data_IF_190172101701
#
_entry.id   IF_190172101701
#
_cell.length_a   1.000
_cell.length_b   1.000
_cell.length_c   1.000
_cell.angle_alpha   90.00
_cell.angle_beta   90.00
_cell.angle_gamma   90.00
#
_symmetry.space_group_name_H-M   'P 1'
#
loop_
_entity.id
_entity.type
_entity.pdbx_description
1 polymer ?
#
# COMPACT_ATOMS: atom_id res chain seq x y z
N UNK A 1 -15.08 1.60 -10.91
CA UNK A 1 -13.92 2.93 -10.40
C UNK A 1 -14.44 3.83 -10.72
N UNK A 2 -14.88 4.51 -9.31
CA UNK A 2 -14.62 6.47 -9.80
C UNK A 2 -13.49 7.23 -10.27
N UNK A 3 -13.29 7.35 -11.85
CA UNK A 3 -12.39 8.36 -12.63
C UNK A 3 -11.98 9.50 -11.65
N UNK A 4 -11.07 10.28 -11.42
CA UNK A 4 -10.84 11.21 -10.82
C UNK A 4 -11.60 12.90 -11.96
N UNK A 5 -11.99 12.57 -12.81
CA UNK A 5 -12.28 13.00 -14.21
C UNK A 5 -12.77 13.11 -15.39
N UNK A 6 -13.37 11.40 -15.48
CA UNK A 6 -13.73 10.71 -16.30
C UNK A 6 -12.98 10.38 -17.97
N UNK A 7 -11.69 11.24 -17.82
CA UNK A 7 -11.03 11.03 -18.47
C UNK A 7 -9.35 10.80 -18.61
N UNK A 8 -9.13 11.49 -17.73
CA UNK A 8 -7.37 11.47 -17.30
C UNK A 8 -6.71 10.12 -17.31
N UNK A 9 -6.45 9.76 -18.24
CA UNK A 9 -5.03 8.75 -18.19
C UNK A 9 -3.84 9.40 -17.97
N UNK A 10 -3.00 8.63 -17.69
CA UNK A 10 -1.61 8.82 -17.89
C UNK A 10 -0.95 8.76 -18.98
N UNK A 11 0.25 8.64 -19.17
CA UNK A 11 1.09 8.57 -20.38
C UNK A 11 0.98 7.24 -21.01
N UNK A 12 0.92 6.36 -20.21
CA UNK A 12 0.30 4.44 -20.72
C UNK A 12 -0.59 4.42 -20.77
N UNK A 13 -1.89 5.06 -20.64
CA UNK A 13 -3.16 4.99 -20.82
C UNK A 13 -3.85 3.97 -19.83
N UNK A 14 -3.30 4.73 -18.35
CA UNK A 14 -3.90 3.43 -17.17
C UNK A 14 -4.57 4.94 -17.03
N UNK A 15 -6.11 5.03 -16.52
CA UNK A 15 -7.04 5.54 -15.69
C UNK A 15 -6.66 6.26 -14.27
N UNK A 16 -6.60 7.42 -13.88
CA UNK A 16 -6.39 7.79 -13.09
C UNK A 16 -7.88 8.10 -12.25
N UNK A 17 -7.19 7.00 -10.76
CA UNK A 17 -8.11 7.01 -10.28
C UNK A 17 -7.93 8.15 -9.21
N UNK A 18 -9.11 8.79 -9.14
CA UNK A 18 -9.76 9.83 -7.73
C UNK A 18 -9.93 9.58 -6.26
N UNK A 19 -10.30 10.08 -5.48
CA UNK A 19 -10.73 9.99 -4.46
C UNK A 19 -11.66 9.62 -4.46
N UNK A 20 -12.67 8.29 -3.88
CA UNK A 20 -13.96 8.32 -3.79
C UNK A 20 -14.75 9.12 -3.08
N UNK A 21 -14.20 9.45 -2.41
CA UNK A 21 -14.91 11.20 -1.18
C UNK A 21 -14.74 12.29 -2.03
N UNK A 22 -14.08 12.34 -2.83
CA UNK A 22 -14.29 13.97 -4.08
C UNK A 22 -15.92 13.65 -4.69
N UNK A 23 -15.91 12.94 -5.36
CA UNK A 23 -17.10 12.03 -6.33
C UNK A 23 -18.37 12.38 -5.08
N UNK A 24 -17.92 11.59 -3.78
CA UNK A 24 -19.67 11.70 -3.72
C UNK A 24 -19.76 13.19 -2.82
N UNK A 25 -18.91 13.59 -2.22
CA UNK A 25 -19.27 15.11 -2.15
C UNK A 25 -19.92 15.65 -3.74
N UNK A 26 -19.41 15.36 -4.78
CA UNK A 26 -19.75 16.00 -6.11
C UNK A 26 -21.11 15.51 -6.09
N UNK A 27 -21.84 14.12 -6.26
CA UNK A 27 -22.45 13.69 -5.90
C UNK A 27 -23.87 14.13 -5.26
N UNK A 28 -23.42 14.41 -3.80
CA UNK A 28 -24.88 15.10 -2.57
C UNK A 28 -24.70 16.45 -3.04
N UNK A 29 -23.77 17.16 -3.35
CA UNK A 29 -24.30 18.71 -3.47
C UNK A 29 -25.08 18.82 -4.86
N UNK A 30 -24.96 18.13 -6.03
CA UNK A 30 -25.33 18.13 -7.77
C UNK A 30 -26.82 17.22 -7.24
N UNK A 31 -26.85 16.52 -6.05
CA UNK A 31 -28.73 16.08 -5.83
C UNK A 31 -29.45 17.15 -5.23
N UNK A 32 -28.55 18.09 -4.25
CA UNK A 32 -29.47 19.15 -4.13
C UNK A 32 -29.30 18.90 -2.35
N UNK A 33 -29.34 17.67 -1.81
CA UNK A 33 -28.93 16.90 -0.50
C UNK A 33 -28.82 17.98 0.50
N UNK A 34 -27.28 18.95 0.14
CA UNK A 34 -26.74 19.40 1.19
C UNK A 34 -26.32 20.61 0.74
N UNK A 35 -26.56 22.10 0.77
CA UNK A 35 -25.38 23.29 -0.35
C UNK A 35 -23.87 23.22 -0.24
N UNK A 36 -23.70 22.63 1.07
CA UNK A 36 -22.18 22.66 1.78
C UNK A 36 -21.89 21.10 2.15
N UNK A 37 -20.86 20.70 1.29
CA UNK A 37 -20.34 19.29 1.79
C UNK A 37 -18.77 19.74 2.17
N UNK A 38 -18.23 18.77 3.17
CA UNK A 38 -17.05 18.62 3.55
C UNK A 38 -16.35 17.28 3.57
N UNK A 39 -15.59 17.17 3.15
CA UNK A 39 -14.55 15.69 2.80
C UNK A 39 -13.16 15.75 2.86
N UNK A 40 -12.83 14.86 4.21
CA UNK A 40 -11.49 14.62 4.35
C UNK A 40 -11.44 13.22 3.65
N UNK A 41 -9.99 12.94 3.03
CA UNK A 41 -10.02 12.09 2.40
C UNK A 41 -8.33 11.28 3.45
N UNK A 42 -9.22 10.32 4.21
CA UNK A 42 -7.76 9.61 5.32
C UNK A 42 -7.05 8.95 4.14
N UNK A 43 -6.93 8.34 3.18
CA UNK A 43 -6.45 7.60 2.35
C UNK A 43 -4.75 7.87 2.26
N UNK A 44 -4.07 8.91 2.22
CA UNK A 44 -3.10 9.64 2.37
C UNK A 44 -2.24 9.84 3.40
N UNK A 45 -3.29 10.33 4.65
CA UNK A 45 -3.09 10.74 6.03
C UNK A 45 -2.32 9.00 6.81
N UNK A 46 -3.30 8.53 6.50
CA UNK A 46 -2.98 7.10 7.19
C UNK A 46 -2.37 6.10 6.99
N UNK A 47 -1.75 6.35 5.02
CA UNK A 47 -0.85 5.44 4.82
C UNK A 47 0.71 6.52 5.24
N UNK A 48 0.74 7.28 5.60
CA UNK A 48 2.16 7.96 6.07
C UNK A 48 2.04 8.48 7.74
N UNK A 49 1.08 7.97 8.49
CA UNK A 49 1.03 8.16 9.43
C UNK A 49 1.90 6.88 10.09
N UNK A 50 2.79 7.57 11.14
CA UNK A 50 3.86 6.38 11.52
C UNK A 50 3.06 5.51 12.79
N UNK A 51 1.62 6.17 13.13
CA UNK A 51 0.91 5.76 14.23
C UNK A 51 -0.32 4.35 14.30
N UNK A 52 -0.25 4.72 12.36
CA UNK A 52 -1.13 3.50 11.75
C UNK A 52 0.04 2.26 11.40
N UNK A 53 1.28 2.61 11.29
CA UNK A 53 2.18 1.48 10.67
C UNK A 53 2.02 0.07 11.55
N UNK A 54 2.11 -1.11 10.87
CA UNK A 54 2.01 -2.59 11.64
C UNK A 54 3.30 -2.52 11.80
N UNK A 55 4.31 -3.07 12.97
CA UNK A 55 5.78 -3.22 13.28
C UNK A 55 6.37 -4.22 11.43
N UNK A 56 5.26 -4.93 11.42
CA UNK A 56 5.58 -6.35 10.36
C UNK A 56 5.59 -5.51 9.03
N UNK A 57 5.02 -4.57 8.50
CA UNK A 57 4.88 -3.73 7.48
C UNK A 57 6.31 -3.07 7.10
N UNK A 58 6.98 -2.66 8.69
CA UNK A 58 8.12 -2.06 8.88
C UNK A 58 9.19 -2.57 8.56
N UNK A 59 8.97 -3.68 8.91
CA UNK A 59 10.34 -4.66 8.95
C UNK A 59 10.74 -5.21 7.70
N UNK A 60 9.81 -5.53 7.03
CA UNK A 60 9.56 -6.42 5.56
C UNK A 60 10.13 -5.15 4.22
N UNK A 61 10.05 -3.60 4.73
CA UNK A 61 9.82 -2.73 4.03
C UNK A 61 11.40 -2.46 4.31
N UNK A 62 11.84 -2.90 5.81
CA UNK A 62 13.37 -2.44 5.74
C UNK A 62 14.22 -3.65 5.27
N UNK A 63 13.72 -5.09 5.23
CA UNK A 63 14.10 -6.25 4.62
C UNK A 63 14.61 -6.22 2.86
N UNK A 64 13.51 -5.45 2.32
CA UNK A 64 13.01 -5.51 1.06
C UNK A 64 14.30 -4.23 0.60
N UNK A 65 14.48 -3.10 1.60
CA UNK A 65 15.02 -2.72 0.65
C UNK A 65 16.98 -3.05 1.06
N UNK A 66 17.30 -3.84 1.99
CA UNK A 66 18.88 -4.35 2.20
C UNK A 66 18.60 -5.64 1.17
N UNK A 67 17.40 -6.54 0.73
CA UNK A 67 17.87 -7.30 -0.17
C UNK A 67 17.88 -6.60 -1.19
N UNK A 68 17.36 -5.34 -1.84
CA UNK A 68 17.49 -4.36 -2.98
C UNK A 68 18.87 -4.45 -3.26
N UNK A 69 19.21 -3.64 -2.02
CA UNK A 69 20.84 -3.10 -1.92
C UNK A 69 21.78 -4.05 -2.11
N UNK A 70 21.53 -5.54 -1.39
CA UNK A 70 22.26 -6.67 -1.91
C UNK A 70 22.74 -7.56 -2.92
N UNK A 71 21.57 -6.82 -3.83
CA UNK A 71 21.78 -7.53 -5.54
C UNK A 71 22.08 -6.13 -6.29
N UNK A 72 21.82 -5.35 -5.73
CA UNK A 72 22.41 -4.16 -6.83
C UNK A 72 23.71 -3.96 -7.52
N UNK A 73 24.64 -4.42 -6.30
CA UNK A 73 26.19 -5.04 -6.47
C UNK A 73 26.54 -5.31 -7.99
N UNK A 74 25.45 -6.74 -7.96
CA UNK A 74 25.58 -7.61 -9.19
C UNK A 74 24.95 -7.37 -10.27
N UNK A 75 25.87 -7.54 -11.29
CA UNK A 75 25.14 -7.03 -12.92
C UNK A 75 24.42 -7.91 -13.43
N UNK A 76 24.12 -9.13 -12.96
CA UNK A 76 23.52 -10.29 -12.97
C UNK A 76 21.59 -9.76 -12.83
N UNK A 77 21.61 -8.64 -11.63
CA UNK A 77 20.53 -7.90 -11.28
C UNK A 77 20.15 -6.73 -11.67
N UNK A 78 20.67 -6.56 -12.72
CA UNK A 78 20.49 -5.15 -13.98
C UNK A 78 18.88 -5.22 -14.64
N UNK A 79 17.59 -4.37 -14.08
CA UNK A 79 17.08 -4.46 -14.77
C UNK A 79 15.71 -5.28 -14.18
N UNK A 80 16.29 -5.51 -13.22
CA UNK A 80 15.00 -6.40 -12.06
C UNK A 80 14.50 -5.75 -11.21
N UNK A 81 13.31 -6.23 -10.66
CA UNK A 81 12.33 -5.59 -9.67
C UNK A 81 12.90 -6.46 -8.31
N UNK A 82 13.18 -5.72 -6.82
CA UNK A 82 12.92 -6.83 -6.00
C UNK A 82 11.41 -6.88 -4.95
N UNK A 83 11.08 -7.74 -4.95
CA UNK A 83 9.18 -7.92 -4.04
C UNK A 83 9.60 -8.58 -3.54
N UNK A 84 8.60 -8.94 -2.74
CA UNK A 84 7.76 -9.46 -1.70
C UNK A 84 6.68 -10.83 -2.00
N UNK A 85 6.95 -12.00 -1.73
CA UNK A 85 6.36 -13.11 -1.73
C UNK A 85 5.98 -13.56 -0.38
N UNK A 86 4.46 -13.83 -0.38
CA UNK A 86 4.04 -14.80 0.68
C UNK A 86 4.48 -16.15 0.54
N UNK A 87 5.55 -16.67 1.86
CA UNK A 87 5.98 -17.60 2.09
C UNK A 87 5.48 -18.69 3.28
N UNK A 88 5.71 -19.64 3.37
CA UNK A 88 5.45 -19.91 4.88
C UNK A 88 7.04 -20.61 6.02
N UNK A 89 6.91 -20.58 6.95
CA UNK A 89 7.65 -20.57 7.76
C UNK A 89 7.81 -22.10 8.14
N UNK A 90 8.64 -22.33 9.46
CA UNK A 90 9.04 -23.89 9.63
C UNK A 90 7.49 -24.12 10.67
N UNK A 91 7.08 -23.48 11.30
CA UNK A 91 5.80 -23.59 11.89
C UNK A 91 4.46 -23.34 11.05
N UNK A 92 4.54 -23.39 9.93
CA UNK A 92 3.26 -23.23 9.11
C UNK A 92 2.71 -21.68 9.15
N UNK A 93 3.32 -20.79 9.65
CA UNK A 93 3.01 -19.52 9.65
C UNK A 93 3.52 -18.76 8.55
N UNK A 94 2.77 -17.57 8.88
CA UNK A 94 3.33 -16.89 7.50
C UNK A 94 4.71 -16.24 7.69
N UNK A 95 5.80 -16.63 6.61
CA UNK A 95 6.87 -16.08 6.49
C UNK A 95 7.47 -15.05 5.17
N UNK A 96 8.04 -13.64 5.04
CA UNK A 96 8.48 -13.18 3.88
C UNK A 96 9.41 -13.62 3.26
N UNK A 97 9.21 -14.11 1.35
CA UNK A 97 10.13 -14.48 0.75
C UNK A 97 10.96 -13.26 -0.24
N UNK A 98 11.60 -12.51 -0.44
CA UNK A 98 12.18 -11.60 -1.25
C UNK A 98 12.87 -12.34 -2.58
N UNK A 99 12.27 -12.36 -3.51
CA UNK A 99 12.51 -12.98 -4.97
C UNK A 99 13.00 -11.44 -5.69
N UNK A 100 13.43 -12.04 -6.81
CA UNK A 100 13.84 -10.57 -7.92
C UNK A 100 13.38 -11.11 -9.14
N UNK A 101 12.71 -10.80 -10.09
CA UNK A 101 12.13 -10.95 -11.43
C UNK A 101 12.78 -9.77 -12.17
N UNK A 102 12.90 -10.03 -13.97
CA UNK A 102 13.01 -9.23 -14.24
C UNK A 102 11.81 -7.50 -14.59
N UNK A 103 11.81 -6.59 -14.62
CA UNK A 103 11.10 -5.62 -14.86
C UNK A 103 9.49 -5.74 -15.42
N UNK A 104 10.12 -6.02 -16.85
CA UNK A 104 9.31 -6.63 -17.72
C UNK A 104 8.32 -7.41 -17.57
N UNK A 105 8.37 -8.65 -16.45
CA UNK A 105 7.54 -9.52 -16.20
C UNK A 105 6.64 -9.39 -14.88
N UNK A 106 6.48 -8.50 -14.73
CA UNK A 106 6.03 -7.45 -13.60
C UNK A 106 5.22 -5.58 -14.43
N UNK A 107 5.71 -5.32 -15.63
CA UNK A 107 4.61 -4.64 -16.22
C UNK A 107 3.49 -5.17 -16.61
N UNK A 108 2.72 -4.02 -16.67
CA UNK A 108 1.28 -3.95 -16.93
C UNK A 108 0.50 -5.12 -16.13
N UNK A 109 1.00 -6.08 -15.39
CA UNK A 109 0.42 -7.35 -13.93
C UNK A 109 -0.57 -6.12 -13.00
N UNK A 110 -1.92 -6.45 -13.27
CA UNK A 110 -2.94 -6.28 -11.98
C UNK A 110 -3.05 -7.60 -11.59
N UNK A 111 -2.55 -7.36 -10.48
CA UNK A 111 -3.66 -8.69 -9.54
C UNK A 111 -4.54 -8.08 -8.94
N UNK A 112 -6.00 -8.69 -9.30
CA UNK A 112 -7.53 -8.19 -8.24
C UNK A 112 -7.22 -8.40 -7.35
N UNK A 113 -7.85 -8.21 -6.71
CA UNK A 113 -8.90 -8.58 -5.33
C UNK A 113 -9.52 -9.69 -5.61
N UNK A 114 -9.35 -11.31 -4.47
CA UNK A 114 -10.32 -11.77 -5.38
C UNK A 114 -11.65 -11.81 -4.97
N UNK A 115 -12.59 -12.17 -6.15
CA UNK A 115 -13.85 -11.69 -5.91
C UNK A 115 -15.00 -12.50 -4.80
N UNK A 116 -14.06 -13.55 -4.53
CA UNK A 116 -14.82 -14.51 -3.51
C UNK A 116 -14.41 -14.04 -2.05
N UNK A 117 -13.74 -13.10 -1.85
CA UNK A 117 -13.35 -12.35 -0.48
C UNK A 117 -14.25 -11.27 -0.12
N UNK A 118 -15.04 -10.89 -0.92
CA UNK A 118 -16.02 -9.72 -1.34
C UNK A 118 -17.13 -10.27 -1.02
N UNK A 119 -17.82 -9.74 0.56
CA UNK A 119 -19.18 -9.95 0.86
C UNK A 119 -20.43 -9.72 0.34
N UNK A 120 -21.51 -10.19 -0.20
CA UNK A 120 -22.47 -9.76 -0.93
C UNK A 120 -22.35 -8.07 0.03
N UNK A 121 -23.25 -7.36 -1.23
CA UNK A 121 -23.50 -6.03 -1.31
C UNK A 121 -22.35 -5.12 -0.76
N UNK A 122 -21.32 -5.46 -1.07
CA UNK A 122 -19.36 -5.08 -0.68
C UNK A 122 -19.76 -4.45 1.02
N UNK A 123 -20.62 -4.99 1.68
CA UNK A 123 -20.20 -4.89 3.39
C UNK A 123 -19.21 -5.23 4.14
N UNK A 124 -18.47 -6.01 3.51
CA UNK A 124 -16.99 -6.41 4.36
C UNK A 124 -16.03 -7.23 3.02
N UNK A 125 -15.10 -8.01 4.07
CA UNK A 125 -14.34 -9.41 3.20
C UNK A 125 -14.94 -10.24 4.40
N UNK A 126 -14.30 -11.73 3.57
CA UNK A 126 -14.70 -12.72 3.94
C UNK A 126 -13.33 -13.35 5.32
N UNK A 127 -13.96 -14.05 5.86
CA UNK A 127 -12.86 -14.44 7.18
C UNK A 127 -11.19 -15.10 6.53
N UNK A 128 -11.49 -15.56 5.10
CA UNK A 128 -10.40 -15.98 4.51
C UNK A 128 -9.44 -14.87 3.80
N UNK A 129 -10.40 -13.96 3.78
CA UNK A 129 -9.22 -12.85 3.41
C UNK A 129 -9.22 -12.06 4.65
N UNK A 130 -9.58 -11.91 5.86
CA UNK A 130 -9.23 -11.99 7.34
C UNK A 130 -7.50 -11.96 7.35
N UNK A 131 -7.79 -13.75 7.33
CA UNK A 131 -6.64 -14.36 7.86
C UNK A 131 -5.56 -13.68 6.90
N UNK A 132 -5.46 -14.26 5.43
CA UNK A 132 -4.77 -13.41 4.99
C UNK A 132 -4.07 -12.08 5.23
N UNK A 133 -4.28 -11.19 5.85
CA UNK A 133 -4.30 -10.33 6.03
C UNK A 133 -3.42 -9.55 7.43
N UNK A 134 -4.15 -10.57 8.30
CA UNK A 134 -4.11 -10.66 9.94
C UNK A 134 -2.37 -10.40 10.22
N UNK A 135 -1.87 -11.66 9.70
CA UNK A 135 -0.15 -11.52 9.79
C UNK A 135 0.43 -10.46 9.05
N UNK A 136 0.45 -9.83 8.50
CA UNK A 136 0.67 -8.52 7.84
C UNK A 136 0.48 -7.24 8.76
N UNK A 137 -0.57 -7.40 9.10
CA UNK A 137 -0.87 -6.05 10.40
C UNK A 137 -0.31 -6.13 12.06
N UNK A 138 0.34 -6.82 12.27
CA UNK A 138 0.78 -7.57 13.30
C UNK A 138 2.02 -6.19 13.99
N UNK A 139 1.97 -6.40 15.36
CA UNK A 139 3.08 -5.32 16.10
C UNK A 139 2.39 -4.01 15.67
N UNK A 140 3.02 -3.22 16.94
CA UNK A 140 3.38 -1.76 16.85
C UNK A 140 5.00 -1.14 17.00
N UNK A 141 5.03 -0.58 16.17
CA UNK A 141 6.64 -0.20 16.34
C UNK A 141 6.79 0.68 16.79
N UNK A 142 8.17 0.63 18.01
CA UNK A 142 8.02 1.75 18.47
C UNK A 142 8.63 3.46 18.50
N UNK A 143 7.47 3.82 18.18
CA UNK A 143 8.25 5.61 18.05
C UNK A 143 8.69 5.94 19.04
N UNK A 144 9.74 6.35 18.29
CA UNK A 144 10.91 7.17 19.30
C UNK A 144 10.20 9.19 19.02
N UNK A 145 9.82 9.55 20.28
CA UNK A 145 9.65 10.87 20.03
C UNK A 145 10.65 11.92 21.21
N UNK A 146 10.87 12.51 21.59
CA UNK A 146 11.37 14.14 21.46
C UNK A 146 10.21 15.03 21.52
N UNK A 147 9.98 15.19 23.41
CA UNK A 147 8.90 16.28 23.80
C UNK A 147 7.62 16.08 23.35
N UNK A 148 7.62 14.91 23.08
CA UNK A 148 6.37 13.99 22.77
C UNK A 148 5.90 14.43 21.29
N UNK A 149 7.12 14.84 19.95
CA UNK A 149 6.93 14.51 18.69
C UNK A 149 7.94 13.77 18.18
N UNK A 150 7.50 12.82 17.15
CA UNK A 150 7.78 11.88 16.70
C UNK A 150 9.93 12.36 15.90
N UNK A 151 10.71 11.60 16.21
CA UNK A 151 11.78 11.96 15.79
C UNK A 151 11.69 11.20 14.19
N UNK A 152 11.78 12.21 13.32
CA UNK A 152 11.95 11.51 12.00
C UNK A 152 13.05 11.53 11.54
N UNK A 153 13.24 10.67 10.93
CA UNK A 153 15.02 10.64 9.61
C UNK A 153 15.61 11.77 9.51
N UNK A 154 16.37 12.23 9.90
CA UNK A 154 17.43 13.43 9.58
C UNK A 154 17.34 13.09 8.16
N UNK A 155 17.28 13.92 6.89
CA UNK A 155 18.43 13.67 5.79
C UNK A 155 19.74 13.94 5.94
N UNK A 156 20.53 12.57 4.59
CA UNK A 156 21.68 12.32 5.17
C UNK A 156 22.19 14.27 4.47
N UNK A 157 22.73 14.87 5.06
CA UNK A 157 23.74 15.60 4.50
C UNK A 157 24.74 15.29 3.27
N UNK A 158 24.59 15.02 2.80
CA UNK A 158 25.90 14.90 1.67
C UNK A 158 26.87 16.36 1.93
N UNK A 159 28.04 15.72 2.42
CA UNK A 159 29.08 16.56 2.19
C UNK A 159 29.89 16.76 1.14
#
# INVERSE_FOLDING_TARGET
YLSANGKAADGLGHAMLGGAAGRLKSMIVEAGIVPRCVVQDLSRVARSSNFAMSLVDLEESYDLGVSAHMRSAKPEFTGQVVGIRRGRGVDGGYNPEFFACPAADLANFVRPFPSEWILPNYQGVSDEALDYFRPLIQGEPKLICENGIPVTMRPFNRR
#
